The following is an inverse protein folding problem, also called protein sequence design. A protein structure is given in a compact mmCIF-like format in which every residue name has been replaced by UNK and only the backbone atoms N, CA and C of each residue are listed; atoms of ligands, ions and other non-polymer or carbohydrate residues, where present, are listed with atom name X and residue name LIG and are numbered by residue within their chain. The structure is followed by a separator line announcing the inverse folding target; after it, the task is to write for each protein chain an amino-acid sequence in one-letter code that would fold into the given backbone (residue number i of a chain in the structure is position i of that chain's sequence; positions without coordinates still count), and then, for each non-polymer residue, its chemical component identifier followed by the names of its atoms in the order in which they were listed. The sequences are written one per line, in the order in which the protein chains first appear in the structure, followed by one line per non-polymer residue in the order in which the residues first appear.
data_IF_185145181819
#
_entry.id   IF_185145181819
#
_cell.length_a   1.000
_cell.length_b   1.000
_cell.length_c   1.000
_cell.angle_alpha   90.00
_cell.angle_beta   90.00
_cell.angle_gamma   90.00
#
_symmetry.space_group_name_H-M   'P 1'
#
loop_
_entity.id
_entity.type
_entity.pdbx_description
1 polymer ?
#
# COMPACT_ATOMS: atom_id res chain seq x y z
N UNK A 1 4.87 0.67 -12.97
CA UNK A 1 4.27 1.75 -13.64
C UNK A 1 3.97 3.07 -12.96
N UNK A 2 3.14 2.87 -11.74
CA UNK A 2 2.54 3.68 -10.49
C UNK A 2 3.61 4.64 -10.28
N UNK A 3 4.89 3.72 -9.36
CA UNK A 3 5.93 4.89 -8.62
C UNK A 3 6.15 5.80 -10.20
N UNK A 4 6.99 5.19 -11.14
CA UNK A 4 7.47 6.39 -12.25
C UNK A 4 6.54 7.63 -12.64
N UNK A 5 5.32 6.93 -12.61
CA UNK A 5 3.96 7.58 -13.12
C UNK A 5 3.78 9.11 -12.12
N UNK A 6 3.96 8.75 -10.87
CA UNK A 6 4.28 9.61 -9.69
C UNK A 6 5.72 10.46 -9.71
N UNK A 7 6.65 9.93 -9.97
CA UNK A 7 7.92 10.54 -9.92
C UNK A 7 7.77 11.47 -11.33
N UNK A 8 7.20 10.94 -12.24
CA UNK A 8 7.31 12.14 -13.92
C UNK A 8 5.93 13.27 -13.22
N UNK A 9 5.33 12.84 -12.03
CA UNK A 9 4.28 14.20 -11.95
C UNK A 9 5.17 15.03 -10.90
N UNK A 10 5.93 14.93 -9.99
CA UNK A 10 7.21 15.10 -8.93
C UNK A 10 8.09 16.16 -10.16
N UNK A 11 8.80 16.02 -11.56
CA UNK A 11 9.11 16.48 -12.30
C UNK A 11 9.09 17.52 -13.26
N UNK A 12 7.52 17.28 -13.62
CA UNK A 12 6.91 18.06 -14.54
C UNK A 12 5.89 19.36 -13.91
N UNK A 13 4.82 19.89 -14.74
CA UNK A 13 4.19 20.50 -13.96
C UNK A 13 3.09 20.92 -13.06
N UNK A 14 2.94 20.86 -11.58
CA UNK A 14 2.14 20.54 -10.45
C UNK A 14 0.82 20.69 -11.31
N UNK A 15 0.56 22.02 -11.90
CA UNK A 15 -1.08 21.83 -12.82
C UNK A 15 -0.93 20.71 -13.49
N UNK A 16 -1.13 19.47 -14.20
CA UNK A 16 -0.88 18.06 -14.70
C UNK A 16 -0.99 17.27 -13.83
N UNK A 17 -2.24 16.95 -13.32
CA UNK A 17 -2.47 15.86 -12.95
C UNK A 17 -2.45 14.62 -13.40
N UNK A 18 -2.78 14.68 -14.75
CA UNK A 18 -2.68 13.55 -15.47
C UNK A 18 -1.93 11.93 -14.79
N UNK A 19 -0.76 12.54 -14.66
CA UNK A 19 0.59 11.23 -14.39
C UNK A 19 0.05 10.84 -13.19
N UNK A 20 -0.72 11.78 -12.52
CA UNK A 20 -1.28 11.10 -11.16
C UNK A 20 -1.93 10.34 -10.50
N UNK A 21 -3.40 10.72 -11.62
CA UNK A 21 -4.22 9.78 -12.25
C UNK A 21 -4.07 8.55 -12.90
N UNK A 22 -2.87 8.68 -13.70
CA UNK A 22 -1.95 7.05 -14.53
C UNK A 22 -1.39 6.57 -12.78
N UNK A 23 -1.11 6.78 -12.30
CA UNK A 23 -0.36 6.30 -11.25
C UNK A 23 -1.25 5.33 -10.29
N UNK A 24 -2.33 6.30 -9.90
CA UNK A 24 -3.56 5.34 -9.11
C UNK A 24 -4.40 4.60 -9.72
N UNK A 25 -4.46 4.64 -11.00
CA UNK A 25 -4.83 3.55 -12.32
C UNK A 25 -4.84 2.57 -11.85
N UNK A 26 -2.91 2.66 -12.09
CA UNK A 26 -1.84 1.61 -12.21
C UNK A 26 -2.35 0.52 -10.79
N UNK A 27 -2.64 0.98 -9.57
CA UNK A 27 -2.92 0.25 -8.28
C UNK A 27 -3.28 -0.84 -8.28
N UNK A 28 -4.90 -0.37 -8.77
CA UNK A 28 -6.12 -1.66 -8.97
C UNK A 28 -5.84 -2.58 -9.80
N UNK A 29 -4.77 -2.02 -11.40
CA UNK A 29 -4.54 -3.37 -12.02
C UNK A 29 -3.30 -4.29 -11.65
N UNK A 30 -2.75 -3.70 -10.45
CA UNK A 30 -1.59 -4.42 -9.84
C UNK A 30 -2.30 -6.00 -8.83
N UNK A 31 -3.64 -5.27 -8.28
CA UNK A 31 -3.86 -6.14 -7.47
C UNK A 31 -4.86 -7.45 -8.23
N UNK A 32 -5.13 -6.92 -9.39
CA UNK A 32 -6.18 -7.65 -10.40
C UNK A 32 -5.06 -8.88 -11.14
N UNK A 33 -3.34 -8.44 -11.37
CA UNK A 33 -2.73 -9.37 -12.06
C UNK A 33 -2.23 -10.11 -10.87
N UNK A 34 -1.95 -9.68 -9.32
CA UNK A 34 -1.68 -10.52 -7.92
C UNK A 34 -3.02 -11.74 -8.09
N UNK A 35 -3.90 -11.34 -7.76
CA UNK A 35 -5.28 -12.41 -8.50
C UNK A 35 -4.95 -13.31 -8.99
N UNK A 36 -4.37 -12.73 -10.11
CA UNK A 36 -4.64 -13.91 -11.47
C UNK A 36 -3.03 -14.92 -11.50
N UNK A 37 -1.63 -14.02 -10.47
CA UNK A 37 -0.92 -15.31 -10.78
C UNK A 37 -1.04 -16.21 -9.38
N UNK A 38 -1.90 -15.70 -8.80
CA UNK A 38 -1.99 -16.96 -7.35
C UNK A 38 -3.12 -17.62 -7.42
N UNK A 39 -3.78 -17.22 -8.31
CA UNK A 39 -4.97 -18.31 -9.27
C UNK A 39 -4.09 -19.39 -10.16
N UNK A 40 -3.22 -18.65 -10.99
CA UNK A 40 -2.59 -19.37 -12.15
C UNK A 40 -1.50 -20.71 -11.37
N UNK A 41 -0.93 -20.00 -10.09
CA UNK A 41 0.09 -20.64 -9.55
C UNK A 41 -0.64 -22.16 -8.84
N UNK A 42 -1.42 -21.64 -8.46
CA UNK A 42 -2.69 -22.97 -7.72
C UNK A 42 -2.89 -23.93 -9.51
N UNK A 43 -3.39 -23.49 -10.31
CA UNK A 43 -3.78 -24.81 -11.11
C UNK A 43 -2.62 -24.95 -11.18
N UNK A 44 -1.60 -24.75 -11.47
CA UNK A 44 0.41 -25.58 -12.18
C UNK A 44 0.61 -26.25 -11.28
N UNK A 45 0.01 -26.38 -9.85
CA UNK A 45 0.57 -27.32 -8.84
C UNK A 45 2.32 -27.50 -8.56
N UNK A 46 2.64 -26.57 -8.98
CA UNK A 46 4.48 -26.06 -8.95
C UNK A 46 4.20 -24.66 -8.22
N UNK A 47 4.37 -24.33 -7.28
CA UNK A 47 5.00 -23.56 -6.43
C UNK A 47 6.48 -23.81 -5.45
N UNK A 48 7.56 -23.46 -6.39
CA UNK A 48 8.96 -22.82 -6.48
C UNK A 48 8.92 -21.78 -4.29
N UNK A 49 9.63 -22.25 -4.15
CA UNK A 49 10.41 -21.26 -2.60
C UNK A 49 10.12 -19.75 -3.20
N UNK A 50 11.33 -19.67 -4.29
CA UNK A 50 11.92 -18.88 -5.09
C UNK A 50 10.77 -17.74 -5.58
N UNK A 51 9.63 -18.36 -6.44
CA UNK A 51 8.35 -17.83 -6.77
C UNK A 51 8.08 -17.44 -5.38
N UNK A 52 7.97 -17.79 -4.60
CA UNK A 52 7.00 -17.07 -3.46
C UNK A 52 7.46 -15.99 -2.55
N UNK A 53 8.94 -15.74 -2.57
CA UNK A 53 9.52 -14.76 -2.18
C UNK A 53 9.24 -13.52 -3.36
N UNK A 54 9.92 -13.96 -4.69
CA UNK A 54 9.37 -12.91 -5.59
C UNK A 54 8.07 -12.56 -5.07
N UNK A 55 6.72 -13.09 -5.39
CA UNK A 55 5.62 -12.32 -5.20
C UNK A 55 5.45 -11.56 -4.31
N UNK A 56 5.91 -12.47 -3.11
CA UNK A 56 6.05 -11.03 -1.87
C UNK A 56 6.73 -10.06 -2.16
N UNK A 57 7.65 -10.02 -2.94
CA UNK A 57 8.40 -8.42 -3.24
C UNK A 57 7.45 -7.75 -4.09
N UNK A 58 7.21 -8.39 -5.08
CA UNK A 58 6.01 -7.38 -5.93
C UNK A 58 4.59 -7.16 -5.60
N UNK A 59 4.59 -7.81 -4.72
CA UNK A 59 3.38 -7.39 -3.47
C UNK A 59 3.46 -5.82 -3.05
N UNK A 60 4.61 -5.87 -2.16
CA UNK A 60 5.13 -5.18 -1.29
C UNK A 60 5.27 -3.53 -2.17
N UNK A 61 6.11 -3.83 -3.36
CA UNK A 61 6.17 -2.77 -4.26
C UNK A 61 5.06 -1.91 -4.58
N UNK A 62 4.29 -2.80 -5.05
CA UNK A 62 2.78 -2.56 -5.46
C UNK A 62 1.93 -2.64 -4.31
N UNK A 63 1.46 -2.37 -3.65
CA UNK A 63 0.41 -2.10 -2.28
C UNK A 63 1.71 -1.26 -0.67
N UNK A 64 2.62 -1.57 -0.85
CA UNK A 64 3.24 -0.53 -0.06
C UNK A 64 4.04 0.74 -0.56
N UNK A 65 4.87 0.29 -1.39
CA UNK A 65 6.17 1.55 -1.46
C UNK A 65 5.27 2.18 -3.23
N UNK A 66 4.40 2.14 -4.35
CA UNK A 66 3.55 2.70 -4.71
C UNK A 66 2.52 3.42 -4.49
N UNK A 67 1.81 3.45 -3.50
CA UNK A 67 0.86 4.04 -2.66
C UNK A 67 1.50 5.38 -2.04
N UNK A 68 2.45 4.61 -1.15
CA UNK A 68 3.50 6.24 -0.48
C UNK A 68 4.18 7.06 -1.46
N UNK A 69 4.74 6.10 -2.77
CA UNK A 69 5.63 7.06 -3.69
C UNK A 69 3.96 8.29 -4.48
N UNK A 70 3.06 7.46 -4.64
CA UNK A 70 1.87 8.65 -5.12
C UNK A 70 1.45 9.69 -3.70
N UNK A 71 1.42 9.35 -2.43
CA UNK A 71 1.43 10.22 -1.33
C UNK A 71 2.59 11.39 -1.47
N UNK A 72 3.46 10.91 -1.73
CA UNK A 72 4.76 11.93 -1.76
C UNK A 72 4.37 12.71 -3.06
N UNK A 73 4.20 11.97 -3.91
CA UNK A 73 3.88 13.30 -5.19
C UNK A 73 2.78 14.27 -5.20
N UNK A 74 1.44 13.81 -4.50
CA UNK A 74 0.58 14.46 -3.97
C UNK A 74 0.79 15.75 -3.53
N UNK A 75 2.14 15.68 -2.21
CA UNK A 75 2.19 17.22 -1.76
C UNK A 75 2.73 16.71 -0.30
N UNK A 76 2.83 15.03 0.22
CA UNK A 76 3.26 15.17 1.48
C UNK A 76 5.03 15.00 1.48
N UNK A 77 5.75 15.25 1.61
CA UNK A 77 6.97 15.81 1.37
C UNK A 77 7.61 16.73 2.77
N UNK A 78 7.16 16.76 3.91
CA UNK A 78 7.90 17.11 4.55
C UNK A 78 8.85 16.21 4.89
N UNK A 79 9.89 16.54 6.28
CA UNK A 79 11.12 15.76 6.59
C UNK A 79 10.12 14.45 7.65
N UNK A 80 8.99 15.21 8.71
CA UNK A 80 8.28 13.83 9.12
C UNK A 80 7.07 13.07 7.97
N UNK A 81 7.11 13.56 7.02
CA UNK A 81 5.86 13.05 5.94
C UNK A 81 7.11 11.52 5.74
N UNK A 82 7.83 11.71 5.02
CA UNK A 82 9.03 10.88 4.88
C UNK A 82 9.08 9.24 6.05
N UNK A 83 9.23 9.84 7.01
CA UNK A 83 9.02 8.79 8.42
C UNK A 83 7.89 7.99 8.47
N UNK A 84 6.95 8.78 8.00
CA UNK A 84 5.45 8.32 8.56
C UNK A 84 5.12 7.19 6.89
N UNK A 85 5.36 7.83 5.83
CA UNK A 85 5.55 6.90 4.91
C UNK A 85 6.72 5.54 4.40
N UNK A 86 7.61 5.86 5.06
CA UNK A 86 8.84 4.74 5.42
C UNK A 86 7.93 3.54 6.44
N UNK A 87 7.22 4.36 7.33
CA UNK A 87 6.80 3.47 9.03
C UNK A 87 6.15 2.56 8.22
N UNK A 88 4.99 3.27 7.29
CA UNK A 88 3.96 2.43 6.35
C UNK A 88 4.53 1.45 5.49
N UNK A 89 5.69 1.24 4.32
CA UNK A 89 6.15 1.15 4.14
C UNK A 89 6.67 -0.44 4.73
N UNK A 90 7.19 -0.08 5.98
CA UNK A 90 7.99 -1.14 6.84
C UNK A 90 6.82 -1.77 7.72
N UNK A 91 5.69 -1.38 7.42
CA UNK A 91 4.48 -2.26 8.52
C UNK A 91 3.94 -3.14 7.14
N UNK A 92 3.91 -2.70 5.93
CA UNK A 92 3.46 -3.93 4.72
C UNK A 92 4.27 -4.63 4.63
N UNK A 93 5.72 -4.65 4.46
CA UNK A 93 6.54 -5.41 4.66
C UNK A 93 6.79 -6.59 5.73
N UNK A 94 6.73 -6.27 7.03
CA UNK A 94 6.17 -7.00 8.33
C UNK A 94 5.46 -8.08 8.30
N UNK A 95 4.17 -7.51 7.64
CA UNK A 95 3.01 -7.91 7.29
C UNK A 95 2.88 -9.29 6.36
N UNK A 96 3.92 -8.85 5.56
CA UNK A 96 4.18 -10.16 4.37
C UNK A 96 5.19 -11.09 4.89
N UNK A 97 6.08 -10.68 5.69
CA UNK A 97 7.20 -11.77 6.15
C UNK A 97 6.56 -12.85 7.03
N UNK A 98 5.56 -11.87 7.75
CA UNK A 98 4.94 -12.89 8.78
C UNK A 98 4.10 -13.62 7.87
N UNK A 99 3.28 -13.37 6.94
CA UNK A 99 2.37 -14.13 5.91
C UNK A 99 3.35 -15.08 5.77
N UNK A 100 4.54 -15.29 5.05
CA UNK A 100 5.11 -16.15 4.48
C UNK A 100 5.97 -17.36 5.37
N UNK A 101 6.23 -16.47 6.93
CA UNK A 101 6.82 -17.82 7.90
C UNK A 101 5.24 -18.45 8.40
N UNK A 102 4.37 -17.81 8.16
CA UNK A 102 3.14 -18.70 8.54
C UNK A 102 2.82 -19.62 7.52
N UNK A 103 2.98 -19.30 6.45
CA UNK A 103 2.68 -19.93 5.25
C UNK A 103 3.86 -21.48 5.05
N UNK A 104 4.92 -21.11 5.67
CA UNK A 104 5.95 -21.97 5.77
C UNK A 104 5.60 -22.96 6.90
N UNK A 105 5.59 -22.57 8.12
CA UNK A 105 5.34 -23.23 9.43
C UNK A 105 4.06 -23.70 9.41
N UNK A 106 2.89 -23.51 9.23
CA UNK A 106 1.57 -24.27 9.57
C UNK A 106 1.60 -25.66 9.21
N UNK A 107 1.47 -26.51 10.06
CA UNK A 107 0.83 -28.07 9.86
C UNK A 107 -0.23 -27.88 8.59
N UNK A 108 -0.02 -28.54 7.53
CA UNK A 108 -1.04 -29.43 6.58
C UNK A 108 -1.65 -30.04 7.54
N UNK A 109 -2.58 -30.24 8.28
CA UNK A 109 -3.68 -30.73 8.44
C UNK A 109 -4.86 -31.61 7.70
N UNK A 110 -5.29 -32.58 7.67
CA UNK A 110 -5.93 -33.32 6.87
C UNK A 110 -7.56 -33.18 6.54
N UNK A 111 -7.86 -32.00 6.88
CA UNK A 111 -9.11 -31.40 6.72
C UNK A 111 -9.27 -30.04 5.98
N UNK A 112 -8.09 -29.38 5.84
CA UNK A 112 -8.14 -28.60 4.42
C UNK A 112 -8.98 -27.27 4.48
N UNK A 113 -9.05 -26.54 5.79
CA UNK A 113 -10.12 -25.25 6.31
C UNK A 113 -9.41 -24.49 6.97
N UNK A 114 -8.44 -23.80 6.69
CA UNK A 114 -8.20 -22.46 7.36
C UNK A 114 -9.14 -21.45 7.85
N UNK A 115 -9.58 -21.46 8.95
CA UNK A 115 -10.48 -20.70 9.63
C UNK A 115 -10.95 -19.58 9.57
N UNK A 116 -9.70 -18.99 9.82
CA UNK A 116 -9.74 -17.46 9.82
C UNK A 116 -8.88 -16.80 8.78
N UNK A 117 -9.15 -15.48 8.31
CA UNK A 117 -8.46 -14.90 7.82
C UNK A 117 -7.68 -13.71 9.04
N UNK A 118 -5.82 -14.13 8.95
CA UNK A 118 -5.41 -12.80 9.50
C UNK A 118 -5.04 -11.73 9.00
N UNK A 119 -5.61 -10.85 9.45
CA UNK A 119 -5.41 -9.54 8.75
C UNK A 119 -6.20 -8.76 7.74
N UNK A 120 -6.31 -7.58 7.65
CA UNK A 120 -7.05 -6.85 6.55
C UNK A 120 -6.96 -7.41 4.74
N UNK A 121 -8.24 -7.98 4.26
CA UNK A 121 -7.61 -8.40 2.99
C UNK A 121 -7.17 -7.16 2.43
N UNK A 122 -6.17 -7.40 0.80
CA UNK A 122 -5.31 -6.28 0.66
C UNK A 122 -6.74 -5.40 -0.38
N UNK A 123 -7.94 -5.23 -0.67
CA UNK A 123 -8.76 -4.37 -0.95
C UNK A 123 -8.27 -3.39 0.25
N UNK A 124 -7.77 -3.20 1.39
CA UNK A 124 -7.68 -1.84 1.83
C UNK A 124 -6.82 -1.09 1.55
N UNK A 125 -5.75 -1.72 0.93
CA UNK A 125 -4.49 -0.57 0.49
C UNK A 125 -5.12 -0.09 -1.27
N UNK A 126 -6.66 -0.68 -1.42
CA UNK A 126 -7.35 -0.44 -2.40
C UNK A 126 -7.88 1.51 -2.38
N UNK A 127 -8.33 1.34 -1.23
CA UNK A 127 -9.37 2.35 0.01
C UNK A 127 -8.02 3.36 -0.31
N UNK A 128 -7.10 3.18 0.31
CA UNK A 128 -5.94 4.34 0.41
C UNK A 128 -5.71 5.24 -0.87
N UNK A 129 -5.60 4.22 -2.19
CA UNK A 129 -5.83 4.48 -3.45
C UNK A 129 -7.05 5.89 -3.86
N UNK A 130 -7.64 4.83 -3.47
CA UNK A 130 -9.51 5.40 -3.53
C UNK A 130 -9.97 6.97 -2.58
N UNK A 131 -8.67 7.00 -1.47
CA UNK A 131 -9.09 8.39 -0.98
C UNK A 131 -8.10 9.29 -1.53
N UNK A 132 -6.83 8.87 -2.07
CA UNK A 132 -5.86 9.66 -2.58
C UNK A 132 -6.56 10.26 -4.28
N UNK A 133 -7.16 9.27 -4.97
CA UNK A 133 -8.04 9.85 -6.26
C UNK A 133 -9.26 10.71 -5.78
N UNK A 134 -9.58 10.45 -4.36
CA UNK A 134 -10.81 11.65 -4.47
C UNK A 134 -10.52 12.79 -3.76
N UNK A 135 -9.12 12.83 -2.98
CA UNK A 135 -8.25 14.42 -3.26
C UNK A 135 -7.95 15.26 -4.05
N UNK A 136 -7.23 13.99 -5.28
CA UNK A 136 -6.75 14.53 -6.36
C UNK A 136 -7.86 15.25 -7.43
N UNK A 137 -8.85 14.80 -7.47
CA UNK A 137 -10.64 15.05 -8.05
C UNK A 137 -11.02 16.26 -7.25
N UNK A 138 -10.62 16.89 -6.18
CA UNK A 138 -10.94 18.30 -5.42
C UNK A 138 -10.31 19.00 -5.58
N UNK A 139 -9.13 18.74 -6.38
CA UNK A 139 -7.53 19.43 -6.38
C UNK A 139 -7.04 19.78 -5.17
N UNK A 140 -7.19 18.89 -3.59
CA UNK A 140 -6.41 18.84 -3.33
C UNK A 140 -4.88 18.10 -2.83
N UNK A 141 -3.90 19.31 -4.08
CA UNK A 141 -2.96 18.91 -3.75
C UNK A 141 -1.71 19.75 -3.41
N UNK A 142 -1.10 19.34 -3.16
CA UNK A 142 0.61 20.40 -2.57
C UNK A 142 0.06 21.47 -1.15
N UNK A 143 -0.37 22.54 -1.89
CA UNK A 143 -0.52 23.33 -0.87
C UNK A 143 -2.01 23.32 -0.31
N UNK A 144 -3.14 23.06 -0.89
CA UNK A 144 -4.38 22.81 -0.60
C UNK A 144 -4.69 21.20 0.14
N UNK A 145 -3.53 20.70 0.29
CA UNK A 145 -4.01 19.17 1.23
C UNK A 145 -4.86 19.58 2.40
N UNK A 146 -5.72 18.39 2.66
CA UNK A 146 -6.80 18.79 3.84
C UNK A 146 -5.93 18.95 4.97
N UNK A 147 -6.27 19.03 6.05
CA UNK A 147 -5.54 19.91 7.57
C UNK A 147 -4.38 20.35 7.36
N UNK A 148 -3.62 21.18 6.34
CA UNK A 148 -2.63 21.73 6.10
C UNK A 148 -0.87 21.23 6.84
N UNK A 149 -0.38 21.84 6.65
CA UNK A 149 0.68 21.92 7.62
C UNK A 149 0.87 21.92 9.18
N UNK A 150 0.90 21.31 9.97
CA UNK A 150 0.85 21.36 11.34
C UNK A 150 2.46 21.63 11.75
N UNK A 151 2.89 23.06 12.63
CA UNK A 151 4.06 23.21 13.25
C UNK A 151 5.09 23.54 11.74
N UNK A 152 4.32 24.34 11.16
CA UNK A 152 5.10 25.09 9.80
C UNK A 152 6.23 26.09 10.36
N UNK A 153 7.49 26.11 10.19
CA UNK A 153 8.56 26.80 10.31
C UNK A 153 9.10 25.76 11.36
N UNK A 154 9.29 24.44 11.46
CA UNK A 154 9.87 23.66 12.52
C UNK A 154 10.20 22.11 12.23
N UNK A 155 11.47 22.16 12.62
CA UNK A 155 12.42 20.65 12.50
C UNK A 155 10.92 19.50 12.07
N UNK A 156 9.59 19.73 13.07
CA UNK A 156 8.77 18.70 13.05
C UNK A 156 7.40 19.42 12.36
N UNK A 157 7.82 19.80 10.90
CA UNK A 157 6.61 20.12 9.95
C UNK A 157 5.90 18.50 9.41
N UNK A 158 4.60 18.50 9.76
CA UNK A 158 4.00 17.37 8.99
C UNK A 158 2.50 17.44 8.41
N UNK A 159 2.52 16.64 7.65
CA UNK A 159 1.16 17.02 7.31
C UNK A 159 0.13 15.71 8.31
N UNK A 160 -1.01 16.03 8.92
CA UNK A 160 -1.66 15.48 9.52
C UNK A 160 -2.17 13.92 8.72
N UNK A 161 -2.80 14.69 7.48
CA UNK A 161 -3.30 13.44 7.14
C UNK A 161 -2.28 12.27 6.46
N UNK A 162 -0.82 12.12 7.25
CA UNK A 162 0.11 11.31 6.92
C UNK A 162 -0.76 10.36 8.04
N UNK A 163 -0.85 11.10 8.93
CA UNK A 163 -1.64 10.04 10.13
C UNK A 163 -2.15 8.68 9.70
N UNK A 164 -2.93 9.41 8.25
CA UNK A 164 -3.88 8.38 7.70
C UNK A 164 -2.87 6.76 7.55
N UNK A 165 -2.03 7.28 6.90
CA UNK A 165 -1.00 6.11 6.21
C UNK A 165 -0.16 5.24 7.59
N UNK A 166 -0.40 5.76 8.49
CA UNK A 166 0.06 5.29 9.89
C UNK A 166 -0.66 4.49 10.85
N UNK A 167 -2.18 4.72 10.68
CA UNK A 167 -3.10 4.31 11.24
C UNK A 167 -3.46 3.41 10.06
N UNK A 168 -2.78 3.48 9.12
CA UNK A 168 -3.44 2.28 7.89
C UNK A 168 -2.62 1.05 8.32
N UNK A 169 -1.05 1.48 8.23
CA UNK A 169 0.20 0.49 8.43
C UNK A 169 0.10 -0.22 10.13
N UNK A 170 -0.38 0.62 11.02
CA UNK A 170 -0.35 -0.25 12.05
C UNK A 170 -1.99 -1.71 11.93
N UNK A 171 -3.04 -0.67 11.24
CA UNK A 171 -3.78 -1.61 10.86
C UNK A 171 -3.44 -3.14 10.17
N UNK A 172 -2.67 -2.77 9.40
CA UNK A 172 -2.46 -3.98 8.50
C UNK A 172 -1.50 -4.61 9.40
N UNK A 173 -0.80 -4.60 10.38
CA UNK A 173 -0.05 -5.28 10.99
C UNK A 173 -0.69 -5.71 11.82
N UNK A 174 -1.64 -4.90 12.44
CA UNK A 174 -2.96 -5.09 13.82
C UNK A 174 -3.07 -6.77 13.66
N UNK A 175 -3.02 -7.67 14.77
CA UNK A 175 -3.53 -8.45 15.23
C UNK A 175 -5.00 -9.23 15.60
N UNK A 176 -5.31 -7.85 15.58
CA UNK A 176 -6.74 -7.60 16.30
C UNK A 176 -8.44 -8.38 15.55
N UNK A 177 -7.75 -7.98 14.02
CA UNK A 177 -9.50 -8.07 12.78
C UNK A 177 -9.40 -9.68 12.73
N UNK A 178 -10.49 -10.22 12.87
CA UNK A 178 -10.68 -11.48 12.64
C UNK A 178 -11.95 -11.32 12.45
N UNK A 179 -12.34 -11.64 10.65
CA UNK A 179 -13.18 -11.26 9.89
C UNK A 179 -13.49 -12.69 9.72
N UNK A 180 -14.54 -13.03 9.87
CA UNK A 180 -15.58 -14.46 9.97
C UNK A 180 -15.84 -14.85 8.52
N UNK A 181 -15.63 -15.39 7.59
CA UNK A 181 -16.53 -15.57 6.51
C UNK A 181 -17.66 -16.37 6.83
N UNK A 182 -18.45 -15.75 5.97
CA UNK A 182 -19.72 -15.95 5.59
C UNK A 182 -19.78 -17.70 5.11
#
# INVERSE_FOLDING_TARGET
MSIFSSLRYCLGDPHQVKELWIALAFMPFGLFFDFMDGKVARWRRKSSLMGQELDSLADLISFGVAPAAAAFAIGMRTPLDHIFLSFFVLCGLTRLARFNVTVATLPKDKTGKSQYFEGTPIPTTLSIAAVMAYWVSRGWILEDIPLGIVARGTLFEFHPVTGLFILWGCLMVSKTIHIPKP
#
